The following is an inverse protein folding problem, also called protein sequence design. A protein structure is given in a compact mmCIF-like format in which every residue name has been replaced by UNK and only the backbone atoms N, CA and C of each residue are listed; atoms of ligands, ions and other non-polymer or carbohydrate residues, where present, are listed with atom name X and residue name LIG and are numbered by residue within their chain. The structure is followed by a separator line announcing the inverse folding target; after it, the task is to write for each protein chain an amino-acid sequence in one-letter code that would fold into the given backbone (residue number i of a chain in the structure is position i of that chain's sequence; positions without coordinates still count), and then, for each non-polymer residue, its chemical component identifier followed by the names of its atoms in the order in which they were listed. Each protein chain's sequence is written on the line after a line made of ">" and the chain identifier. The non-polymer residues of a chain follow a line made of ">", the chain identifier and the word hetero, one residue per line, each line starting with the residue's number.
data_IF_065201327558
#
_entry.id   IF_065201327558
#
_cell.length_a   1.000
_cell.length_b   1.000
_cell.length_c   1.000
_cell.angle_alpha   90.00
_cell.angle_beta   90.00
_cell.angle_gamma   90.00
#
_symmetry.space_group_name_H-M   'P 1'
#
loop_
_entity.id
_entity.type
_entity.pdbx_description
1 polymer ?
#
# COMPACT_ATOMS: atom_id res chain seq x y z
N UNK A 1 -22.17 -19.69 22.44
CA UNK A 1 -22.89 -18.62 22.00
C UNK A 1 -22.77 -17.78 22.73
N UNK A 2 -22.76 -16.23 22.36
CA UNK A 2 -22.47 -14.97 23.48
C UNK A 2 -24.22 -14.66 23.94
N UNK A 3 -24.24 -14.80 24.95
CA UNK A 3 -25.45 -14.61 25.88
C UNK A 3 -26.12 -12.85 25.38
N UNK A 4 -25.30 -12.27 24.51
CA UNK A 4 -26.23 -11.16 24.34
C UNK A 4 -27.11 -11.09 22.89
N UNK A 5 -26.77 -12.45 22.32
CA UNK A 5 -27.88 -12.38 21.10
C UNK A 5 -29.52 -12.55 21.97
N UNK A 6 -30.28 -11.81 20.74
CA UNK A 6 -31.32 -11.60 21.43
C UNK A 6 -32.17 -13.04 21.10
N UNK A 7 -32.43 -13.60 19.67
CA UNK A 7 -32.68 -14.13 18.49
C UNK A 7 -32.11 -15.40 18.80
N UNK A 8 -31.43 -16.39 19.91
CA UNK A 8 -30.96 -17.31 19.52
C UNK A 8 -31.55 -18.24 18.47
N UNK A 9 -32.92 -18.56 18.80
CA UNK A 9 -33.14 -19.48 18.03
C UNK A 9 -33.10 -19.55 16.45
N UNK A 10 -33.28 -18.32 15.92
CA UNK A 10 -33.49 -17.91 14.23
C UNK A 10 -32.42 -17.79 14.43
N UNK A 11 -31.08 -17.38 14.86
CA UNK A 11 -29.73 -17.43 14.79
C UNK A 11 -29.54 -19.04 14.60
N UNK A 12 -29.65 -19.77 15.70
CA UNK A 12 -29.49 -20.96 15.05
C UNK A 12 -29.76 -21.75 13.89
N UNK A 13 -30.75 -21.41 13.39
CA UNK A 13 -31.69 -21.94 12.49
C UNK A 13 -30.81 -21.58 10.75
N UNK A 14 -30.60 -19.77 10.83
CA UNK A 14 -29.92 -19.35 9.81
C UNK A 14 -28.50 -20.37 10.04
N UNK A 15 -27.79 -20.13 10.88
CA UNK A 15 -26.37 -20.90 10.98
C UNK A 15 -26.71 -22.21 10.46
N UNK A 16 -27.03 -23.55 10.73
CA UNK A 16 -27.90 -24.43 10.45
C UNK A 16 -27.69 -24.66 9.05
N UNK A 17 -28.38 -23.95 8.57
CA UNK A 17 -29.34 -23.99 7.49
C UNK A 17 -27.87 -23.39 6.16
N UNK A 18 -27.20 -22.48 6.62
CA UNK A 18 -25.82 -21.80 5.61
C UNK A 18 -24.59 -23.70 6.04
N UNK A 19 -24.36 -23.91 7.25
CA UNK A 19 -23.09 -24.93 7.07
C UNK A 19 -24.10 -25.92 6.90
N UNK A 20 -25.22 -26.53 6.79
CA UNK A 20 -26.04 -28.34 6.42
C UNK A 20 -25.04 -28.60 7.44
N UNK A 21 -24.88 -28.38 8.37
CA UNK A 21 -24.82 -29.70 9.78
C UNK A 21 -25.31 -30.31 10.37
N UNK A 22 -26.10 -31.10 10.65
CA UNK A 22 -26.86 -31.60 11.85
C UNK A 22 -26.20 -32.25 12.84
N UNK A 23 -25.68 -32.04 13.90
CA UNK A 23 -25.42 -32.85 15.24
C UNK A 23 -24.42 -31.88 15.67
N UNK A 24 -24.59 -31.80 17.14
CA UNK A 24 -23.33 -31.25 18.11
C UNK A 24 -22.86 -30.37 18.09
N UNK A 25 -23.45 -28.77 18.10
CA UNK A 25 -23.04 -27.38 17.87
C UNK A 25 -22.55 -26.82 19.14
N UNK A 26 -21.05 -27.49 19.45
CA UNK A 26 -20.37 -26.75 20.34
C UNK A 26 -19.00 -27.72 20.35
N UNK A 27 -19.26 -29.50 20.60
CA UNK A 27 -17.98 -30.05 20.47
C UNK A 27 -16.97 -29.94 19.31
N UNK A 28 -17.33 -29.42 18.34
CA UNK A 28 -15.71 -29.76 17.44
C UNK A 28 -15.53 -28.08 17.00
N UNK A 29 -14.78 -28.03 17.77
CA UNK A 29 -13.91 -26.16 17.21
C UNK A 29 -12.93 -26.66 16.60
N UNK A 30 -12.43 -27.75 16.08
CA UNK A 30 -11.51 -28.40 14.90
C UNK A 30 -12.09 -29.95 14.59
N UNK A 31 -12.03 -30.06 12.88
CA UNK A 31 -12.46 -30.59 12.59
C UNK A 31 -13.13 -30.28 11.55
N UNK A 32 -12.90 -30.49 9.76
CA UNK A 32 -13.23 -30.10 8.99
C UNK A 32 -14.19 -31.59 8.40
N UNK A 33 -15.24 -31.22 8.00
CA UNK A 33 -15.98 -32.68 7.78
C UNK A 33 -17.02 -32.01 6.54
N UNK A 34 -16.95 -32.44 5.58
CA UNK A 34 -17.44 -32.38 4.33
C UNK A 34 -19.22 -32.43 4.00
N UNK A 35 -19.75 -31.22 3.77
CA UNK A 35 -21.45 -31.69 3.60
C UNK A 35 -21.32 -32.21 2.45
N UNK A 36 -22.44 -32.81 1.88
CA UNK A 36 -23.07 -33.44 0.96
C UNK A 36 -23.54 -32.71 -0.08
N UNK A 37 -22.59 -32.35 -1.34
CA UNK A 37 -22.90 -31.55 -2.14
C UNK A 37 -21.84 -30.46 -2.34
N UNK A 38 -21.40 -29.96 -3.46
CA UNK A 38 -20.61 -28.75 -3.37
C UNK A 38 -21.60 -27.75 -3.14
N UNK A 39 -21.39 -26.91 -1.76
CA UNK A 39 -21.78 -25.71 -2.16
C UNK A 39 -20.90 -24.26 -2.47
N UNK A 40 -21.04 -23.61 -2.58
CA UNK A 40 -20.58 -22.24 -3.53
C UNK A 40 -19.77 -21.80 -2.41
N UNK A 41 -19.76 -22.31 -0.70
CA UNK A 41 -19.31 -21.65 0.01
C UNK A 41 -18.41 -22.73 1.19
N UNK A 42 -17.02 -22.80 1.48
CA UNK A 42 -17.03 -23.38 2.62
C UNK A 42 -16.72 -22.14 3.86
N UNK A 43 -17.44 -22.49 4.85
CA UNK A 43 -17.59 -21.71 5.79
C UNK A 43 -17.37 -22.61 7.17
N UNK A 44 -16.71 -21.99 8.31
CA UNK A 44 -16.88 -21.97 9.38
C UNK A 44 -16.85 -21.04 10.43
N UNK A 45 -17.58 -21.37 11.62
CA UNK A 45 -18.14 -20.50 12.86
C UNK A 45 -17.12 -20.24 14.10
N UNK A 46 -16.96 -19.20 14.28
CA UNK A 46 -16.12 -18.47 15.40
C UNK A 46 -16.72 -17.87 16.08
N UNK A 47 -16.22 -17.13 17.20
CA UNK A 47 -16.28 -15.97 17.93
C UNK A 47 -15.13 -14.83 17.58
N UNK A 48 -15.27 -14.01 17.49
CA UNK A 48 -14.45 -12.88 17.28
C UNK A 48 -14.66 -11.82 17.80
N UNK A 49 -13.43 -10.75 17.91
CA UNK A 49 -13.98 -9.17 18.38
C UNK A 49 -14.50 -8.21 17.25
N UNK A 50 -16.13 -7.78 17.70
CA UNK A 50 -16.36 -6.77 16.79
C UNK A 50 -16.95 -5.45 17.53
N UNK A 51 -16.70 -4.21 17.16
CA UNK A 51 -16.67 -3.09 18.06
C UNK A 51 -16.42 -3.51 19.12
N UNK A 52 -15.29 -4.04 19.78
CA UNK A 52 -15.16 -4.59 21.15
C UNK A 52 -15.63 -5.47 21.82
N UNK A 53 -16.50 -5.92 21.52
CA UNK A 53 -17.34 -7.04 21.93
C UNK A 53 -17.11 -8.09 21.31
N UNK A 54 -17.30 -9.47 21.89
CA UNK A 54 -17.52 -10.85 21.19
C UNK A 54 -18.71 -11.07 20.34
N UNK A 55 -18.52 -11.29 19.16
CA UNK A 55 -19.08 -11.92 18.26
C UNK A 55 -19.29 -12.92 17.21
N UNK A 56 -20.23 -13.27 17.00
CA UNK A 56 -20.40 -14.36 16.31
C UNK A 56 -19.77 -14.04 14.79
N UNK A 57 -19.11 -15.21 14.51
CA UNK A 57 -18.27 -14.65 12.84
C UNK A 57 -18.45 -16.33 12.05
N UNK A 58 -18.68 -16.43 10.55
CA UNK A 58 -18.84 -17.29 9.93
C UNK A 58 -17.39 -16.63 8.70
N UNK A 59 -16.56 -17.45 9.17
CA UNK A 59 -15.05 -17.37 8.07
C UNK A 59 -14.87 -18.48 6.92
N UNK A 60 -14.18 -18.34 6.18
CA UNK A 60 -13.75 -19.34 4.90
C UNK A 60 -14.11 -18.27 3.73
N UNK A 61 -14.46 -19.07 2.60
CA UNK A 61 -14.04 -18.51 1.52
C UNK A 61 -15.76 -18.98 0.73
N UNK A 62 -15.92 -18.12 -0.20
CA UNK A 62 -16.67 -17.87 -1.39
C UNK A 62 -16.25 -18.64 -2.51
N UNK A 63 -17.13 -19.36 -3.25
CA UNK A 63 -16.12 -19.71 -4.91
C UNK A 63 -17.21 -19.17 -5.67
N UNK A 64 -16.43 -18.05 -6.53
CA UNK A 64 -16.71 -17.37 -7.67
C UNK A 64 -16.53 -17.58 -8.17
N UNK A 65 -17.14 -18.13 -9.63
CA UNK A 65 -17.38 -18.48 -10.84
C UNK A 65 -17.01 -17.19 -11.76
N UNK A 66 -16.13 -17.19 -12.19
CA UNK A 66 -15.98 -15.43 -13.59
C UNK A 66 -17.01 -16.36 -15.01
N UNK A 67 -17.50 -15.71 -15.61
CA UNK A 67 -18.25 -15.78 -16.58
C UNK A 67 -17.63 -16.61 -17.79
N UNK A 68 -15.95 -15.97 -17.72
CA UNK A 68 -15.16 -15.78 -19.08
C UNK A 68 -13.70 -16.89 -17.95
N UNK A 69 -13.55 -16.70 -17.27
CA UNK A 69 -12.58 -16.67 -16.10
C UNK A 69 -12.54 -18.03 -15.34
N UNK A 70 -11.17 -18.37 -14.45
CA UNK A 70 -10.99 -19.65 -13.45
C UNK A 70 -11.93 -19.15 -12.61
N UNK A 71 -12.43 -20.41 -11.64
CA UNK A 71 -13.40 -20.26 -10.37
C UNK A 71 -12.10 -19.84 -9.70
N UNK A 72 -12.53 -19.16 -8.84
CA UNK A 72 -11.51 -18.27 -7.61
C UNK A 72 -12.43 -17.94 -6.54
N UNK A 73 -11.89 -18.80 -5.59
CA UNK A 73 -12.14 -19.15 -3.91
C UNK A 73 -11.82 -17.84 -3.24
N UNK A 74 -12.47 -16.82 -2.66
CA UNK A 74 -12.62 -15.77 -2.35
C UNK A 74 -12.61 -15.72 -0.97
N UNK A 75 -11.73 -15.35 -0.05
CA UNK A 75 -11.64 -15.22 1.34
C UNK A 75 -13.13 -14.17 1.77
N UNK A 76 -13.69 -14.71 2.95
CA UNK A 76 -14.28 -14.07 3.76
C UNK A 76 -14.58 -14.08 5.48
N UNK A 77 -14.69 -12.77 5.97
CA UNK A 77 -15.37 -12.35 7.18
C UNK A 77 -16.86 -12.20 7.31
N UNK A 78 -18.06 -12.88 7.78
CA UNK A 78 -19.52 -12.27 7.95
C UNK A 78 -19.66 -12.29 9.23
N UNK A 79 -19.90 -11.29 9.75
CA UNK A 79 -20.55 -10.99 11.20
C UNK A 79 -21.75 -10.43 11.52
N UNK A 80 -22.12 -11.62 12.27
CA UNK A 80 -23.57 -11.44 12.81
C UNK A 80 -23.86 -10.89 13.85
N UNK A 81 -24.10 -9.34 13.98
CA UNK A 81 -24.33 -8.64 15.39
C UNK A 81 -25.73 -8.72 16.44
N UNK A 82 -25.22 -8.66 17.85
CA UNK A 82 -25.78 -9.03 19.02
C UNK A 82 -27.74 -8.90 18.06
N UNK A 83 -27.72 -7.84 17.58
CA UNK A 83 -29.70 -7.82 17.42
C UNK A 83 -29.82 -8.47 16.38
N UNK A 84 -28.98 -9.34 15.49
CA UNK A 84 -29.08 -10.63 14.66
C UNK A 84 -30.97 -11.20 14.73
N UNK A 85 -32.20 -11.05 14.16
CA UNK A 85 -31.84 -11.04 12.72
C UNK A 85 -32.38 -9.09 12.13
N UNK A 86 -33.10 -8.85 13.57
CA UNK A 86 -33.16 -7.31 12.78
C UNK A 86 -31.95 -6.40 13.35
N UNK A 87 -30.58 -6.70 13.44
CA UNK A 87 -29.49 -5.82 12.63
C UNK A 87 -29.09 -6.68 11.92
N UNK A 88 -28.49 -6.10 10.60
CA UNK A 88 -27.89 -6.88 8.73
C UNK A 88 -26.87 -7.40 9.38
N UNK A 89 -26.23 -8.39 8.94
CA UNK A 89 -24.73 -9.31 9.12
C UNK A 89 -23.94 -8.25 8.14
N UNK A 90 -22.49 -8.17 8.96
CA UNK A 90 -21.43 -7.09 8.35
C UNK A 90 -20.43 -8.25 7.43
N UNK A 91 -20.65 -8.17 6.21
CA UNK A 91 -19.68 -9.08 5.31
C UNK A 91 -18.57 -8.11 4.94
N UNK A 92 -17.33 -8.79 4.98
CA UNK A 92 -16.01 -8.29 4.81
C UNK A 92 -15.00 -9.21 3.68
N UNK A 93 -14.53 -9.40 2.67
CA UNK A 93 -13.53 -9.38 1.67
C UNK A 93 -11.95 -9.09 2.31
N UNK A 94 -11.23 -10.47 2.11
CA UNK A 94 -10.03 -10.72 2.81
C UNK A 94 -9.01 -10.77 1.74
N UNK A 95 -7.76 -9.58 1.55
CA UNK A 95 -7.03 -9.87 1.28
C UNK A 95 -5.95 -11.04 1.56
N UNK A 96 -5.43 -11.98 0.74
CA UNK A 96 -4.23 -12.52 0.85
C UNK A 96 -2.82 -12.23 0.90
N UNK A 97 -1.80 -13.03 1.29
CA UNK A 97 -0.24 -12.40 1.00
C UNK A 97 -0.08 -11.41 -0.46
N UNK A 98 -0.50 -12.01 -1.76
CA UNK A 98 -0.10 -11.84 -2.55
C UNK A 98 -1.52 -11.23 -3.32
N UNK A 99 -2.84 -10.33 -2.30
CA UNK A 99 -3.68 -10.08 -3.30
C UNK A 99 -3.66 -8.86 -2.81
N UNK A 100 -4.48 -7.92 -3.91
CA UNK A 100 -4.82 -6.36 -3.27
C UNK A 100 -6.30 -6.30 -3.50
N UNK A 101 -7.28 -5.55 -2.48
CA UNK A 101 -8.36 -5.25 -3.08
C UNK A 101 -8.34 -3.89 -4.39
N UNK A 102 -9.22 -4.29 -5.05
CA UNK A 102 -9.39 -3.09 -6.44
C UNK A 102 -9.80 -1.66 -5.75
N UNK A 103 -8.97 -0.89 -5.87
CA UNK A 103 -9.15 0.37 -5.75
C UNK A 103 -10.25 0.84 -6.42
N UNK A 104 -11.50 1.32 -6.00
CA UNK A 104 -12.96 1.95 -6.59
C UNK A 104 -14.05 1.44 -6.85
N UNK A 105 -13.73 0.04 -6.28
CA UNK A 105 -14.76 -1.12 -6.43
C UNK A 105 -16.00 -1.08 -6.09
N UNK A 106 -16.94 -0.89 -6.72
CA UNK A 106 -18.41 -0.42 -6.91
C UNK A 106 -19.08 -1.24 -5.60
N UNK A 107 -18.54 -2.56 -5.11
CA UNK A 107 -19.19 -2.85 -3.83
C UNK A 107 -18.47 -3.36 -2.96
N UNK A 108 -17.23 -3.25 -3.04
CA UNK A 108 -16.38 -3.19 -2.39
C UNK A 108 -15.60 -2.12 -1.30
N UNK A 109 -15.24 -1.94 -0.28
CA UNK A 109 -14.97 -0.86 0.20
C UNK A 109 -13.16 -1.12 0.61
N UNK A 110 -12.11 0.19 0.47
CA UNK A 110 -11.09 -0.07 0.71
C UNK A 110 -10.44 -0.93 1.89
N UNK A 111 -11.30 -1.15 3.09
CA UNK A 111 -11.56 -1.82 3.97
C UNK A 111 -12.00 -3.42 3.96
N UNK A 112 -12.33 -3.87 2.49
CA UNK A 112 -12.74 -5.12 2.61
C UNK A 112 -14.24 -5.01 2.34
N UNK A 113 -15.16 -4.11 3.25
CA UNK A 113 -16.39 -4.19 3.70
C UNK A 113 -17.19 -4.44 2.21
N UNK A 114 -18.48 -5.23 2.21
CA UNK A 114 -19.38 -5.33 1.36
C UNK A 114 -20.57 -4.59 1.14
N UNK A 115 -20.62 -3.85 0.15
CA UNK A 115 -21.73 -2.89 -0.05
C UNK A 115 -22.48 -3.57 -1.00
N UNK A 116 -24.29 -4.14 -0.52
CA UNK A 116 -25.09 -4.27 -1.27
C UNK A 116 -26.67 -4.08 -1.33
N UNK A 117 -27.30 -3.77 -2.06
CA UNK A 117 -28.51 -3.32 -2.00
C UNK A 117 -29.65 -4.38 -1.36
N UNK A 118 -29.13 -5.95 -1.10
CA UNK A 118 -30.10 -6.42 -0.35
C UNK A 118 -29.23 -6.42 0.97
N UNK A 119 -28.72 -5.95 1.77
CA UNK A 119 -28.35 -5.47 2.92
C UNK A 119 -28.56 -4.11 3.61
N UNK A 120 -28.96 -3.34 2.33
CA UNK A 120 -29.72 -2.29 2.52
C UNK A 120 -31.22 -1.72 2.91
N UNK A 121 -31.73 -3.12 1.91
CA UNK A 121 -33.18 -3.46 2.28
C UNK A 121 -33.21 -4.77 3.22
N UNK A 122 -32.49 -5.02 4.37
CA UNK A 122 -32.55 -5.96 5.12
C UNK A 122 -33.60 -6.13 5.85
N UNK A 123 -34.41 -7.01 6.40
CA UNK A 123 -35.31 -7.80 7.32
C UNK A 123 -35.03 -8.71 8.26
N UNK A 124 -35.75 -8.82 9.14
CA UNK A 124 -35.94 -9.84 9.89
C UNK A 124 -36.13 -11.12 9.64
N UNK A 125 -37.19 -11.00 8.04
CA UNK A 125 -37.64 -12.16 7.01
C UNK A 125 -36.58 -12.86 6.42
N UNK A 126 -35.50 -11.75 5.81
CA UNK A 126 -33.95 -12.04 4.98
C UNK A 126 -33.27 -13.04 5.56
N UNK A 127 -32.02 -13.74 4.59
CA UNK A 127 -31.59 -14.67 5.00
C UNK A 127 -30.11 -14.58 4.67
N UNK A 128 -29.44 -15.27 5.46
CA UNK A 128 -27.90 -15.45 5.05
C UNK A 128 -27.26 -15.76 3.91
N UNK A 129 -28.08 -17.19 3.19
CA UNK A 129 -28.30 -17.71 2.22
C UNK A 129 -28.70 -16.79 1.16
N UNK A 130 -29.23 -15.61 0.87
CA UNK A 130 -30.00 -15.18 -0.15
C UNK A 130 -28.68 -14.34 -0.32
N UNK A 131 -28.44 -13.57 0.76
CA UNK A 131 -27.11 -13.11 1.20
C UNK A 131 -25.67 -13.42 0.39
N UNK A 132 -25.47 -14.54 0.91
CA UNK A 132 -24.55 -15.02 -0.26
C UNK A 132 -24.32 -15.79 -1.41
N UNK A 133 -25.75 -15.54 -2.02
CA UNK A 133 -25.70 -16.27 -3.26
C UNK A 133 -25.55 -14.10 -4.25
N UNK A 134 -26.26 -12.94 -3.32
CA UNK A 134 -25.92 -12.44 -3.80
C UNK A 134 -24.91 -11.66 -3.52
N UNK A 135 -23.55 -12.37 -2.84
CA UNK A 135 -22.48 -11.74 -2.65
C UNK A 135 -21.94 -12.18 -3.94
N UNK A 136 -21.96 -13.63 -4.00
CA UNK A 136 -21.10 -14.33 -5.12
C UNK A 136 -21.32 -13.93 -6.51
N UNK A 137 -23.08 -13.50 -7.12
CA UNK A 137 -23.52 -12.77 -8.29
C UNK A 137 -22.42 -11.66 -8.36
N UNK A 138 -22.60 -10.83 -7.43
CA UNK A 138 -21.48 -9.48 -7.36
C UNK A 138 -20.37 -9.60 -7.49
N UNK A 139 -19.56 -10.49 -6.75
CA UNK A 139 -17.92 -10.80 -6.84
C UNK A 139 -18.02 -11.74 -8.35
N UNK A 140 -18.60 -12.09 -9.10
CA UNK A 140 -18.33 -12.68 -10.10
C UNK A 140 -18.60 -12.32 -11.41
N UNK A 141 -19.68 -10.66 -11.41
CA UNK A 141 -19.73 -9.80 -11.88
C UNK A 141 -17.79 -8.87 -12.12
N UNK A 142 -17.71 -8.43 -11.04
CA UNK A 142 -16.62 -8.19 -10.52
C UNK A 142 -15.32 -8.64 -9.45
N UNK A 143 -14.80 -9.33 -9.47
CA UNK A 143 -13.62 -9.40 -9.07
C UNK A 143 -13.09 -8.22 -8.04
N UNK A 144 -13.35 -8.37 -6.38
CA UNK A 144 -12.82 -7.52 -5.75
C UNK A 144 -11.09 -7.93 -5.47
N UNK A 145 -10.60 -8.40 -5.39
CA UNK A 145 -9.24 -8.93 -5.42
C UNK A 145 -8.31 -9.32 -6.65
N UNK A 146 -7.40 -8.53 -7.17
CA UNK A 146 -6.15 -8.46 -7.68
C UNK A 146 -5.11 -9.07 -7.62
N UNK A 147 -4.64 -9.47 -8.27
CA UNK A 147 -3.56 -10.36 -7.88
C UNK A 147 -1.77 -9.58 -7.71
N UNK A 148 -1.15 -9.39 -6.83
CA UNK A 148 0.14 -8.70 -7.06
C UNK A 148 1.79 -9.34 -6.76
N UNK A 149 1.38 -10.52 -7.07
CA UNK A 149 2.80 -12.05 -7.35
C UNK A 149 3.70 -10.93 -8.20
N UNK A 150 2.96 -10.24 -9.40
CA UNK A 150 4.14 -9.88 -10.66
C UNK A 150 4.60 -8.45 -9.97
N UNK A 151 4.08 -7.90 -9.20
CA UNK A 151 4.21 -6.15 -8.73
C UNK A 151 5.30 -6.53 -7.43
N UNK A 152 5.12 -7.49 -6.15
CA UNK A 152 5.52 -7.95 -5.24
C UNK A 152 7.22 -8.62 -5.46
N UNK A 153 7.09 -8.95 -6.68
CA UNK A 153 8.28 -9.53 -6.86
C UNK A 153 9.50 -8.45 -7.80
N UNK A 154 8.90 -7.66 -8.97
CA UNK A 154 9.74 -6.53 -9.04
C UNK A 154 10.11 -5.58 -8.43
N UNK A 155 9.19 -5.51 -6.83
CA UNK A 155 9.66 -4.50 -6.01
C UNK A 155 10.43 -5.54 -5.21
N UNK A 156 10.40 -6.41 -4.96
CA UNK A 156 11.75 -7.28 -4.07
C UNK A 156 12.77 -7.32 -4.64
N UNK A 157 12.66 -7.53 -6.44
CA UNK A 157 14.05 -7.28 -7.52
C UNK A 157 14.64 -5.88 -7.48
N UNK A 158 13.67 -4.53 -7.48
CA UNK A 158 13.86 -3.48 -7.36
C UNK A 158 15.23 -3.23 -5.71
N UNK A 159 14.35 -3.69 -4.26
CA UNK A 159 14.60 -3.68 -3.75
C UNK A 159 16.45 -4.14 -2.89
N UNK A 160 16.44 -5.60 -4.25
CA UNK A 160 17.87 -6.16 -3.58
C UNK A 160 18.88 -5.31 -4.63
N UNK A 161 18.38 -4.99 -6.04
CA UNK A 161 19.64 -4.53 -6.76
C UNK A 161 19.67 -2.50 -6.15
N UNK A 162 18.92 -2.08 -5.35
CA UNK A 162 19.04 -1.02 -4.46
C UNK A 162 20.19 -1.21 -3.06
N UNK A 163 19.78 -2.43 -2.76
CA UNK A 163 20.48 -2.59 -1.52
C UNK A 163 22.01 -3.13 -1.99
N UNK A 164 22.31 -3.92 -3.39
CA UNK A 164 23.57 -4.13 -3.73
C UNK A 164 24.17 -2.67 -4.54
N UNK A 165 23.27 -1.69 -4.32
CA UNK A 165 24.40 -0.50 -4.96
C UNK A 165 24.59 0.41 -3.71
N UNK A 166 23.50 0.19 -2.75
CA UNK A 166 24.50 0.95 -1.15
C UNK A 166 25.24 -0.04 -0.96
N UNK A 167 25.92 -0.83 -0.80
CA UNK A 167 26.93 -2.05 -0.19
C UNK A 167 28.12 -1.50 -0.99
N UNK A 168 27.88 -1.83 -2.46
CA UNK A 168 28.93 -1.10 -3.19
C UNK A 168 29.21 0.04 -3.17
N UNK A 169 28.81 1.20 -3.37
CA UNK A 169 28.77 2.68 -2.62
C UNK A 169 29.45 2.52 -1.28
N UNK A 170 28.85 2.03 -0.54
CA UNK A 170 29.71 2.23 0.77
C UNK A 170 30.79 1.58 0.94
N UNK A 171 31.44 0.43 0.34
CA UNK A 171 32.77 -0.15 0.13
C UNK A 171 33.68 0.66 -0.80
N UNK A 172 33.44 1.34 -1.71
CA UNK A 172 33.65 1.88 -2.47
C UNK A 172 34.26 3.44 -2.00
N UNK A 173 33.71 4.16 -1.13
CA UNK A 173 33.72 5.48 0.01
C UNK A 173 35.00 5.05 0.64
N UNK A 174 34.85 3.48 1.47
CA UNK A 174 36.02 3.56 2.12
C UNK A 174 37.36 2.89 1.85
N UNK A 175 37.10 3.02 0.83
CA UNK A 175 38.68 2.43 -0.49
C UNK A 175 39.21 3.75 -0.71
N UNK A 176 38.45 5.03 -1.25
CA UNK A 176 38.70 6.34 -1.73
C UNK A 176 39.21 6.87 -0.49
N UNK A 177 38.99 6.71 0.69
CA UNK A 177 39.09 7.18 2.05
C UNK A 177 40.28 6.48 2.25
N UNK A 178 40.69 5.34 2.09
CA UNK A 178 41.92 4.33 2.77
C UNK A 178 42.96 5.08 1.91
N UNK A 179 42.88 5.17 0.35
CA UNK A 179 43.70 5.46 -0.27
C UNK A 179 44.30 6.90 -0.33
N UNK A 180 42.89 7.95 0.06
CA UNK A 180 43.24 9.15 0.34
C UNK A 180 44.30 9.25 1.97
N UNK A 181 44.08 8.99 2.52
CA UNK A 181 44.48 8.55 4.14
C UNK A 181 46.02 8.26 3.75
N UNK A 182 46.47 7.12 2.96
CA UNK A 182 47.52 6.68 2.41
C UNK A 182 48.27 7.83 1.33
N UNK A 183 47.66 8.49 0.68
CA UNK A 183 48.01 9.78 0.21
C UNK A 183 49.04 10.83 0.49
N UNK A 184 48.25 11.12 1.68
CA UNK A 184 48.50 12.03 2.95
C UNK A 184 49.14 11.94 3.78
N UNK A 185 49.86 10.61 4.14
CA UNK A 185 50.92 10.11 4.76
C UNK A 185 51.67 10.12 3.83
N UNK A 186 51.95 9.72 2.27
CA UNK A 186 52.94 9.90 1.83
C UNK A 186 54.08 11.56 2.03
N UNK A 187 53.22 12.21 2.09
CA UNK A 187 53.70 13.67 1.71
C UNK A 187 53.68 13.93 3.25
N UNK A 188 53.56 13.67 3.75
CA UNK A 188 54.40 13.98 5.84
C UNK A 188 55.60 13.68 5.75
N UNK A 189 56.36 12.93 5.27
CA UNK A 189 57.49 12.77 5.03
C UNK A 189 58.78 13.86 5.47
N UNK A 190 59.33 14.33 6.82
CA UNK A 190 60.23 15.56 6.37
C UNK A 190 61.80 15.45 5.99
N UNK A 191 61.64 16.00 4.76
CA UNK A 191 62.80 16.11 3.43
C UNK A 191 64.14 16.25 4.46
N UNK A 192 64.99 15.43 4.29
CA UNK A 192 66.53 15.86 5.25
C UNK A 192 67.26 15.57 4.12
N UNK A 193 67.94 16.89 3.66
CA UNK A 193 68.93 16.72 2.93
C UNK A 193 69.85 16.28 3.20
N UNK A 194 70.92 15.43 2.52
CA UNK A 194 71.75 15.20 3.04
C UNK A 194 72.71 14.28 2.02
N UNK A 195 73.81 15.33 0.92
CA UNK A 195 74.73 15.16 0.45
C UNK A 195 75.68 13.31 -0.36
N UNK A 196 75.63 13.68 -1.02
CA UNK A 196 76.29 13.10 -2.30
C UNK A 196 78.00 12.47 -2.09
N UNK A 197 78.33 11.40 -2.40
CA UNK A 197 79.55 11.30 -2.50
C UNK A 197 79.30 10.09 -4.16
N UNK A 198 80.44 10.13 -4.54
CA UNK A 198 80.33 9.73 -6.63
C UNK A 198 81.50 8.67 -6.63
N UNK A 199 81.29 7.55 -7.49
CA UNK A 199 82.27 7.01 -7.88
C UNK A 199 81.43 6.49 -9.27
N UNK A 200 82.21 5.55 -10.35
CA UNK A 200 81.79 5.57 -11.67
C UNK A 200 82.18 4.82 -12.63
N UNK A 201 81.36 4.34 -12.89
CA UNK A 201 81.46 3.78 -14.39
C UNK A 201 82.59 2.39 -14.48
N UNK A 202 82.33 1.04 -15.25
CA UNK A 202 82.67 0.33 -16.51
C UNK A 202 81.77 -0.81 -16.68
N UNK A 203 81.95 -1.23 -17.93
CA UNK A 203 80.85 -2.14 -18.26
C UNK A 203 81.26 -2.95 -19.32
N UNK A 204 80.20 -4.11 -19.03
CA UNK A 204 80.42 -5.71 -19.70
C UNK A 204 81.42 -6.99 -19.77
N UNK A 205 81.13 -8.20 -20.51
CA UNK A 205 79.39 -8.58 -21.13
C UNK A 205 79.50 -10.11 -20.38
N UNK A 206 78.73 -10.45 -21.08
CA UNK A 206 78.22 -11.95 -20.92
C UNK A 206 77.15 -12.34 -20.83
N UNK A 207 76.61 -13.49 -21.40
CA UNK A 207 75.21 -14.36 -21.43
C UNK A 207 73.86 -13.33 -20.83
N UNK A 208 72.87 -12.92 -21.87
CA UNK A 208 72.02 -13.60 -22.80
C UNK A 208 71.39 -14.58 -22.48
N UNK A 209 70.07 -15.14 -22.14
CA UNK A 209 69.38 -15.41 -23.85
C UNK A 209 67.42 -14.70 -23.13
N UNK A 210 67.52 -13.81 -24.81
CA UNK A 210 66.40 -13.82 -25.45
C UNK A 210 64.78 -14.51 -24.81
N UNK A 211 63.66 -13.75 -25.05
CA UNK A 211 63.11 -14.09 -26.75
C UNK A 211 61.94 -12.84 -26.57
N UNK A 212 61.87 -12.32 -28.03
CA UNK A 212 61.34 -11.35 -28.76
C UNK A 212 59.84 -11.39 -28.44
N UNK A 213 58.76 -10.30 -28.47
CA UNK A 213 58.11 -9.98 -28.67
C UNK A 213 57.61 -9.62 -30.43
N UNK A 214 56.68 -9.67 -30.94
CA UNK A 214 55.92 -8.67 -32.32
C UNK A 214 54.01 -9.01 -32.02
N UNK A 215 53.79 -8.03 -32.10
CA UNK A 215 53.62 -6.12 -32.31
C UNK A 215 52.45 -6.16 -33.09
N UNK A 216 51.73 -4.80 -33.62
CA UNK A 216 52.16 -3.76 -33.13
C UNK A 216 51.48 -2.73 -32.18
N UNK A 217 51.35 -1.64 -32.35
CA UNK A 217 50.71 -0.47 -31.86
C UNK A 217 49.83 0.31 -32.72
N UNK A 218 48.73 1.36 -32.37
CA UNK A 218 48.74 2.60 -33.31
C UNK A 218 49.26 4.34 -32.51
N UNK A 219 49.25 5.07 -33.50
CA UNK A 219 49.57 6.46 -33.28
C UNK A 219 48.18 7.27 -33.37
N UNK A 220 48.70 8.88 -32.96
CA UNK A 220 48.17 9.58 -32.94
C UNK A 220 47.37 10.45 -34.40
N UNK A 221 46.23 11.08 -34.06
CA UNK A 221 45.53 12.49 -34.30
C UNK A 221 45.23 12.11 -35.94
N UNK A 222 44.54 13.62 -36.62
CA UNK A 222 43.61 14.17 -35.67
C UNK A 222 42.98 14.98 -37.03
N UNK A 223 42.03 16.23 -36.56
CA UNK A 223 40.49 16.76 -37.07
C UNK A 223 39.33 15.96 -37.55
N UNK A 224 38.41 16.68 -37.74
CA UNK A 224 37.74 17.43 -38.16
C UNK A 224 36.29 17.35 -37.47
N UNK A 225 35.40 18.55 -37.20
CA UNK A 225 34.45 19.54 -37.12
C UNK A 225 32.98 18.87 -37.82
N UNK A 226 31.53 19.22 -36.96
CA UNK A 226 30.44 19.60 -37.36
C UNK A 226 30.71 20.95 -38.35
N UNK A 227 29.46 20.87 -39.35
CA UNK A 227 28.47 22.17 -38.97
C UNK A 227 26.84 21.50 -39.43
N UNK A 228 25.66 22.56 -38.82
CA UNK A 228 25.72 23.59 -38.31
C UNK A 228 24.23 24.12 -38.34
N UNK A 229 23.86 25.22 -37.99
CA UNK A 229 22.81 26.49 -37.77
C UNK A 229 21.57 25.57 -36.38
N UNK A 230 20.46 26.61 -36.00
CA UNK A 230 20.89 28.07 -36.10
C UNK A 230 20.03 28.38 -34.71
N UNK A 231 19.74 29.61 -34.46
CA UNK A 231 19.97 30.01 -32.61
C UNK A 231 18.61 31.31 -32.00
N UNK A 232 18.85 31.88 -31.36
CA UNK A 232 18.12 33.25 -30.60
C UNK A 232 17.38 32.91 -29.46
N UNK A 233 17.72 33.04 -28.41
CA UNK A 233 17.28 34.03 -27.46
C UNK A 233 17.56 35.27 -27.84
N UNK A 234 16.39 36.55 -27.06
CA UNK A 234 16.22 37.80 -26.41
C UNK A 234 15.43 38.53 -25.92
N UNK A 235 15.72 39.09 -25.02
CA UNK A 235 14.77 40.01 -24.08
C UNK A 235 13.26 40.35 -23.73
N UNK A 236 13.21 40.19 -22.39
CA UNK A 236 11.92 41.09 -21.43
C UNK A 236 12.35 42.43 -21.96
N UNK A 237 11.50 43.65 -21.74
CA UNK A 237 11.25 44.99 -21.44
C UNK A 237 11.03 45.08 -20.24
N UNK A 238 11.37 45.87 -19.30
CA UNK A 238 10.54 46.20 -17.93
C UNK A 238 10.13 47.54 -18.28
N UNK A 239 8.87 48.09 -17.56
CA UNK A 239 8.94 49.70 -17.00
C UNK A 239 7.43 49.46 -16.73
N UNK A 240 6.82 50.40 -15.80
CA UNK A 240 5.58 51.19 -15.30
C UNK A 240 4.98 50.39 -14.19
N UNK A 241 5.52 52.01 -13.12
CA UNK A 241 5.33 51.75 -11.33
C UNK A 241 3.56 52.43 -11.42
N UNK A 242 2.89 52.32 -10.30
CA UNK A 242 2.33 52.95 -9.12
C UNK A 242 1.42 52.54 -7.64
N UNK A 243 1.76 51.99 -7.00
CA UNK A 243 1.61 52.62 -5.83
C UNK A 243 -0.24 52.42 -5.51
N UNK A 244 -0.29 52.05 -4.03
CA UNK A 244 0.43 52.24 -2.88
C UNK A 244 -0.32 51.80 -1.68
N UNK A 245 -0.47 51.13 -0.34
CA UNK A 245 0.52 52.27 0.82
C UNK A 245 0.20 51.08 2.07
N UNK A 246 2.09 51.03 2.69
CA UNK A 246 1.60 51.75 4.07
C UNK A 246 0.96 50.31 5.13
N UNK A 247 1.93 49.81 5.93
CA UNK A 247 3.07 49.98 6.97
C UNK A 247 3.66 49.56 7.93
N UNK A 248 4.65 49.62 8.42
CA UNK A 248 5.69 48.86 9.13
C UNK A 248 5.27 49.63 10.98
N UNK A 249 5.83 49.03 11.80
CA UNK A 249 7.15 48.11 12.41
C UNK A 249 7.21 46.99 13.34
N UNK A 250 8.30 46.24 13.59
CA UNK A 250 8.66 45.65 14.58
C UNK A 250 8.05 46.48 16.26
N UNK A 251 8.82 45.47 17.33
CA UNK A 251 9.56 44.33 17.02
C UNK A 251 8.47 42.95 18.18
N UNK A 252 9.64 41.74 18.39
CA UNK A 252 8.97 40.67 19.50
C UNK A 252 8.39 40.99 21.29
N UNK A 253 7.88 40.25 21.07
CA UNK A 253 7.83 39.46 22.67
C UNK A 253 8.37 37.54 22.82
N UNK A 254 8.96 37.08 23.19
CA UNK A 254 9.27 35.44 23.14
C UNK A 254 8.54 35.27 24.40
N UNK A 255 7.52 34.19 24.48
CA UNK A 255 7.75 32.95 25.40
C UNK A 255 7.66 31.31 25.18
N UNK A 256 8.09 31.02 26.28
CA UNK A 256 8.50 29.72 26.29
C UNK A 256 7.83 28.43 25.73
N UNK A 257 7.82 27.25 25.37
CA UNK A 257 7.28 26.40 24.77
C UNK A 257 6.53 25.20 25.68
N UNK A 258 5.31 25.11 25.12
CA UNK A 258 4.55 23.53 25.09
C UNK A 258 3.37 23.21 24.78
N UNK A 259 3.27 21.76 24.81
CA UNK A 259 2.09 20.66 23.69
C UNK A 259 2.35 21.05 22.73
N UNK A 260 2.88 19.34 22.08
CA UNK A 260 2.29 19.15 20.69
C UNK A 260 0.64 18.91 19.81
N UNK A 261 0.84 19.49 18.68
CA UNK A 261 -0.61 18.30 18.44
C UNK A 261 0.04 18.24 16.73
N UNK A 262 -0.56 16.87 16.42
CA UNK A 262 -0.47 16.10 14.87
C UNK A 262 -0.38 16.95 13.61
N UNK A 263 0.41 17.07 13.07
CA UNK A 263 0.45 17.23 11.56
C UNK A 263 -0.08 16.10 11.01
N UNK A 264 -1.37 16.02 11.16
CA UNK A 264 -1.89 14.70 10.31
C UNK A 264 -2.18 15.28 8.77
N UNK A 265 -1.86 13.93 8.02
CA UNK A 265 -1.73 14.90 6.48
C UNK A 265 -3.81 14.29 6.44
N UNK A 266 -4.25 15.68 6.06
CA UNK A 266 -5.87 15.00 5.58
C UNK A 266 -6.02 14.39 4.46
N UNK A 267 -5.65 13.33 4.14
CA UNK A 267 -6.34 13.10 2.75
C UNK A 267 -7.88 13.32 2.23
N UNK A 268 -7.68 14.06 1.24
CA UNK A 268 -8.09 14.94 0.24
C UNK A 268 -9.93 14.34 0.01
N UNK A 269 -11.19 14.67 0.41
CA UNK A 269 -12.13 14.01 0.25
C UNK A 269 -12.98 12.89 1.61
N UNK A 270 -12.46 13.25 2.61
CA UNK A 270 -13.36 12.62 3.68
C UNK A 270 -14.09 13.14 4.47
N UNK A 271 -14.59 14.63 4.08
CA UNK A 271 -15.36 15.19 5.12
C UNK A 271 -16.34 15.60 4.52
N UNK A 272 -16.63 15.90 5.07
CA UNK A 272 -18.70 16.32 4.73
C UNK A 272 -18.77 17.58 3.69
N UNK A 273 -19.52 17.14 3.00
CA UNK A 273 -19.79 18.11 1.61
C UNK A 273 -20.59 19.61 2.11
N UNK A 274 -21.24 19.49 3.43
CA UNK A 274 -21.97 20.72 3.95
C UNK A 274 -21.40 21.35 4.77
N UNK A 275 -20.67 21.17 5.90
CA UNK A 275 -19.48 21.46 7.02
C UNK A 275 -18.04 21.66 6.76
N UNK A 276 -17.80 20.94 6.12
CA UNK A 276 -16.01 20.81 5.53
C UNK A 276 -15.36 20.17 6.82
N UNK A 277 -16.09 20.35 8.24
CA UNK A 277 -15.40 20.11 9.23
C UNK A 277 -15.37 18.70 9.53
N UNK A 278 -16.44 17.95 9.51
CA UNK A 278 -16.64 17.04 10.59
C UNK A 278 -16.19 15.32 9.08
N UNK A 279 -16.11 14.31 9.58
CA UNK A 279 -15.88 12.74 8.39
C UNK A 279 -17.45 12.82 7.78
N UNK A 280 -17.36 11.87 6.40
CA UNK A 280 -18.32 11.86 6.05
C UNK A 280 -19.06 10.27 7.19
N UNK A 281 -20.03 10.39 7.34
CA UNK A 281 -20.56 8.80 8.23
C UNK A 281 -22.51 9.00 7.89
N UNK A 282 -23.13 9.97 7.49
CA UNK A 282 -24.50 9.90 6.93
C UNK A 282 -24.47 9.55 5.51
N UNK A 283 -26.03 8.19 5.30
CA UNK A 283 -25.65 7.39 4.48
C UNK A 283 -27.11 8.14 3.87
N UNK A 284 -27.33 8.23 2.64
CA UNK A 284 -28.90 9.27 2.01
C UNK A 284 -29.37 7.64 1.49
N UNK A 285 -30.67 7.58 1.90
CA UNK A 285 -31.79 6.40 0.43
C UNK A 285 -32.48 7.67 -0.29
N UNK A 286 -32.58 7.46 -1.34
CA UNK A 286 -32.22 5.42 -1.85
C UNK A 286 -31.13 5.71 -2.29
N UNK A 287 -30.27 6.43 -3.03
CA UNK A 287 -28.85 6.65 -3.94
C UNK A 287 -28.21 5.69 -2.55
N UNK A 288 -28.04 5.85 -1.54
CA UNK A 288 -26.85 5.29 -0.43
C UNK A 288 -24.97 6.32 -0.94
N UNK A 289 -25.47 7.35 -1.20
CA UNK A 289 -24.55 8.35 -0.93
C UNK A 289 -23.87 8.62 0.56
N UNK A 290 -22.70 8.70 0.29
CA UNK A 290 -21.75 8.93 1.82
C UNK A 290 -21.25 9.94 1.83
N UNK A 291 -21.91 11.34 1.81
CA UNK A 291 -21.50 12.43 1.40
C UNK A 291 -21.25 13.53 2.81
N UNK A 292 -21.99 12.95 3.88
CA UNK A 292 -22.16 13.97 5.15
C UNK A 292 -21.91 13.59 6.34
N UNK A 293 -21.83 14.32 7.40
CA UNK A 293 -21.24 13.95 8.74
C UNK A 293 -22.74 13.47 9.21
N UNK A 294 -22.95 12.94 10.48
CA UNK A 294 -24.18 12.73 10.96
C UNK A 294 -25.03 14.22 11.62
N UNK A 295 -24.33 15.21 12.09
CA UNK A 295 -24.98 16.07 12.37
C UNK A 295 -25.92 17.00 11.60
N UNK A 296 -24.39 17.22 9.80
CA UNK A 296 -25.43 18.02 8.87
C UNK A 296 -26.42 16.64 8.07
N UNK A 297 -26.59 15.19 8.23
CA UNK A 297 -27.23 14.40 7.63
C UNK A 297 -28.49 14.72 8.44
N UNK A 298 -28.42 14.33 9.69
CA UNK A 298 -29.93 14.28 10.51
C UNK A 298 -30.61 15.82 9.96
N UNK A 299 -30.57 16.96 9.67
CA UNK A 299 -30.69 17.85 9.08
C UNK A 299 -31.60 17.86 7.59
N UNK A 300 -31.25 17.21 6.82
CA UNK A 300 -31.40 16.89 4.89
C UNK A 300 -32.19 15.95 4.82
N UNK A 301 -33.28 16.17 4.08
CA UNK A 301 -33.94 15.55 3.63
C UNK A 301 -34.05 14.98 1.99
N UNK A 302 -32.72 15.38 1.56
CA UNK A 302 -32.55 14.68 0.17
C UNK A 302 -30.88 14.65 0.14
N UNK A 303 -30.30 13.89 -0.66
CA UNK A 303 -28.83 13.76 -0.52
C UNK A 303 -28.06 15.05 -1.27
N UNK A 304 -27.16 15.64 -0.77
CA UNK A 304 -26.16 16.86 -1.76
C UNK A 304 -25.41 16.55 -3.05
N UNK A 305 -25.83 15.02 -3.20
CA UNK A 305 -24.69 14.58 -4.07
C UNK A 305 -25.47 14.22 -5.68
N UNK A 306 -27.12 13.91 -5.00
CA UNK A 306 -28.07 14.12 -6.54
C UNK A 306 -28.79 15.25 -6.92
#
# INVERSE_FOLDING_TARGET
>A
MPNTYQNKPRLKADVKRLLGREGSWITQLVGSAQSSGPRPWDLNLDIGPMNGGPCLRLHGELLCTMPNGPEKWTPIHLWLPPEYPNGYPCLYILPRKHTKIKKNHPNVGLDGRVYLPYLSTWTPQSTLEELLRSVIIVLAANPPLEDTLLEDVAQAALEGAAMVARVGWQLGREVMTAARTRATQSQARPSQAGSRTSASSSANPWVVVNNDASGPAPTPGPFAQQPGSNPQQHVVPDLGQASSSSGNPSPAPRPTPAEATDTVATEPGTECVVCLENKKCAFFMPCGHVCCCMGCGSSLQECPVC
#
